data_IF_976225372894
#
_entry.id   IF_976225372894
#
_cell.length_a   1.000
_cell.length_b   1.000
_cell.length_c   1.000
_cell.angle_alpha   90.00
_cell.angle_beta   90.00
_cell.angle_gamma   90.00
#
_symmetry.space_group_name_H-M   'P 1'
#
loop_
_entity.id
_entity.type
_entity.pdbx_description
1 polymer ?
#
# COMPACT_ATOMS: atom_id res chain seq x y z
N UNK A 1 18.94 -21.78 -16.40
CA UNK A 1 17.35 -20.72 -16.93
C UNK A 1 17.86 -19.63 -16.36
N UNK A 2 18.10 -18.85 -17.34
CA UNK A 2 18.06 -17.53 -16.96
C UNK A 2 17.28 -16.29 -17.54
N UNK A 3 16.70 -16.36 -16.08
CA UNK A 3 15.74 -15.31 -16.32
C UNK A 3 15.44 -13.93 -16.38
N UNK A 4 14.67 -13.64 -18.01
CA UNK A 4 14.63 -12.54 -18.69
C UNK A 4 14.11 -11.26 -17.69
N UNK A 5 15.08 -10.36 -16.92
CA UNK A 5 14.07 -9.80 -15.92
C UNK A 5 13.57 -8.67 -16.86
N UNK A 6 11.99 -8.66 -15.69
CA UNK A 6 10.87 -7.92 -16.46
C UNK A 6 11.16 -6.24 -17.15
N UNK A 7 12.54 -5.92 -16.88
CA UNK A 7 12.80 -4.18 -16.32
C UNK A 7 14.12 -4.20 -16.78
N UNK A 8 14.48 -3.55 -17.51
CA UNK A 8 16.02 -2.99 -17.59
C UNK A 8 16.50 -2.35 -16.51
N UNK A 9 17.86 -3.49 -15.93
CA UNK A 9 18.59 -2.95 -15.09
C UNK A 9 19.22 -1.61 -15.00
N UNK A 10 19.40 -1.42 -15.83
CA UNK A 10 20.59 -0.43 -16.27
C UNK A 10 19.34 1.07 -15.72
N UNK A 11 18.03 0.91 -16.19
CA UNK A 11 17.34 2.00 -15.91
C UNK A 11 16.96 1.81 -14.61
N UNK A 12 16.86 0.94 -13.80
CA UNK A 12 16.19 0.84 -12.56
C UNK A 12 16.92 1.29 -11.48
N UNK A 13 18.54 0.75 -11.67
CA UNK A 13 19.90 1.71 -10.50
C UNK A 13 19.82 2.50 -10.92
N UNK A 14 19.86 3.42 -11.83
CA UNK A 14 20.00 4.98 -12.30
C UNK A 14 19.03 6.06 -11.56
N UNK A 15 18.05 5.40 -11.13
CA UNK A 15 17.26 6.55 -11.02
C UNK A 15 16.07 5.74 -9.60
N UNK A 16 16.27 6.13 -8.37
CA UNK A 16 16.07 5.75 -7.41
C UNK A 16 14.46 5.58 -7.39
N UNK A 17 14.04 6.95 -7.52
CA UNK A 17 11.93 7.03 -7.86
C UNK A 17 12.24 6.42 -8.85
N UNK A 18 12.51 6.16 -10.37
CA UNK A 18 11.84 5.16 -11.76
C UNK A 18 11.03 3.84 -11.17
N UNK A 19 12.02 2.92 -10.29
CA UNK A 19 11.36 1.88 -9.72
C UNK A 19 10.33 2.18 -9.37
N UNK A 20 9.63 2.70 -8.20
CA UNK A 20 8.80 3.24 -7.89
C UNK A 20 7.62 3.68 -8.42
N UNK A 21 8.04 4.65 -9.27
CA UNK A 21 7.12 4.97 -10.54
C UNK A 21 6.15 3.33 -11.38
N UNK A 22 7.26 2.72 -11.89
CA UNK A 22 6.94 1.23 -12.97
C UNK A 22 6.23 0.51 -11.58
N UNK A 23 6.33 0.63 -10.00
CA UNK A 23 5.71 -0.57 -9.23
C UNK A 23 4.80 0.02 -9.45
N UNK A 24 4.41 1.48 -9.22
CA UNK A 24 2.73 1.59 -9.30
C UNK A 24 2.03 1.72 -10.05
N UNK A 25 2.58 1.77 -11.47
CA UNK A 25 1.81 1.80 -13.01
C UNK A 25 1.48 0.52 -13.17
N UNK A 26 2.04 -0.15 -12.41
CA UNK A 26 1.48 -1.98 -12.90
C UNK A 26 0.22 -2.04 -11.95
N UNK A 27 -0.17 -1.62 -10.28
CA UNK A 27 -1.10 -1.42 -9.65
C UNK A 27 -2.52 -0.71 -10.12
N UNK A 28 -3.76 -1.57 -10.79
CA UNK A 28 -4.72 -1.10 -10.98
C UNK A 28 -5.34 -0.86 -9.77
N UNK A 29 -5.49 0.72 -8.95
CA UNK A 29 -6.39 1.27 -8.16
C UNK A 29 -7.28 1.89 -8.43
N UNK A 30 -7.93 1.89 -9.64
CA UNK A 30 -8.65 2.37 -10.65
C UNK A 30 -10.69 1.98 -9.68
N UNK A 31 -10.38 1.23 -8.80
CA UNK A 31 -11.76 0.54 -7.73
C UNK A 31 -11.62 2.07 -6.57
N UNK A 32 -10.43 2.51 -6.50
CA UNK A 32 -10.49 3.73 -5.50
C UNK A 32 -10.85 5.13 -6.00
N UNK A 33 -11.41 5.49 -7.44
CA UNK A 33 -11.14 6.34 -7.76
C UNK A 33 -12.97 7.37 -7.77
N UNK A 34 -13.50 6.19 -7.36
CA UNK A 34 -15.03 6.69 -7.22
C UNK A 34 -15.12 7.79 -6.07
N UNK A 35 -14.90 8.79 -6.40
CA UNK A 35 -15.42 10.47 -6.03
C UNK A 35 -16.03 11.53 -6.57
N UNK A 36 -17.55 11.89 -6.21
CA UNK A 36 -17.72 12.58 -6.99
C UNK A 36 -18.09 13.06 -5.70
N UNK A 37 -17.45 14.52 -5.23
CA UNK A 37 -17.07 15.69 -4.42
C UNK A 37 -17.48 16.94 -5.06
N UNK A 38 -19.19 17.42 -4.31
CA UNK A 38 -19.15 19.01 -4.62
C UNK A 38 -18.25 19.98 -3.29
N UNK A 39 -17.30 21.09 -3.79
CA UNK A 39 -16.77 21.42 -3.04
C UNK A 39 -15.27 21.01 -2.93
N UNK A 40 -14.79 21.23 -1.42
CA UNK A 40 -12.56 21.11 -2.02
C UNK A 40 -12.36 19.95 -1.94
N UNK A 41 -11.60 19.39 -3.23
CA UNK A 41 -11.29 17.71 -3.84
C UNK A 41 -10.80 17.35 -2.40
N UNK A 42 -10.84 16.04 -1.90
CA UNK A 42 -10.48 14.93 -0.82
C UNK A 42 -8.97 13.97 -1.50
N UNK A 43 -8.11 14.46 -0.55
CA UNK A 43 -7.32 13.55 -1.11
C UNK A 43 -7.67 12.31 -1.90
N UNK A 44 -6.59 11.85 -2.61
CA UNK A 44 -6.76 10.63 -3.43
C UNK A 44 -6.38 9.54 -2.42
N UNK A 45 -7.33 8.47 -2.67
CA UNK A 45 -7.85 7.42 -1.32
C UNK A 45 -6.54 6.13 -2.34
N UNK A 46 -6.55 6.29 -3.99
CA UNK A 46 -5.42 5.89 -4.26
C UNK A 46 -3.76 6.39 -3.96
N UNK A 47 -3.71 7.62 -4.27
CA UNK A 47 -2.23 8.13 -3.35
C UNK A 47 -1.93 8.00 -2.19
N UNK A 48 -3.06 8.33 -1.40
CA UNK A 48 -2.86 7.10 0.31
C UNK A 48 -2.69 5.49 0.03
N UNK A 49 -2.93 4.96 -0.90
CA UNK A 49 -2.51 3.62 -0.94
C UNK A 49 -1.22 3.47 -1.31
N UNK A 50 -0.83 3.93 -2.45
CA UNK A 50 0.57 4.28 -3.09
C UNK A 50 1.42 4.70 -1.67
N UNK A 51 0.97 5.57 -0.88
CA UNK A 51 1.96 6.16 0.41
C UNK A 51 2.32 5.01 0.97
N UNK A 52 1.14 4.57 1.57
CA UNK A 52 1.02 3.44 2.91
C UNK A 52 1.71 1.87 1.99
N UNK A 53 2.12 1.58 1.04
CA UNK A 53 2.77 0.97 0.71
C UNK A 53 4.15 1.13 0.26
N UNK A 54 4.24 2.49 -0.22
CA UNK A 54 5.65 2.74 -0.16
C UNK A 54 6.58 2.75 1.01
N UNK A 55 5.41 3.21 2.32
CA UNK A 55 6.18 3.25 3.89
C UNK A 55 6.60 1.54 3.93
N UNK A 56 5.81 0.39 3.46
CA UNK A 56 6.58 -0.60 3.55
C UNK A 56 7.58 -0.92 2.93
N UNK A 57 7.47 -0.85 2.06
CA UNK A 57 9.13 -1.10 0.89
C UNK A 57 10.12 -0.16 1.61
N UNK A 58 10.02 0.89 2.08
CA UNK A 58 10.77 1.60 2.36
C UNK A 58 11.73 1.58 4.26
N UNK A 59 10.33 0.60 4.85
CA UNK A 59 10.62 -0.22 6.22
C UNK A 59 10.51 1.17 7.00
N UNK A 60 9.73 2.22 6.19
CA UNK A 60 9.25 3.77 7.52
C UNK A 60 8.49 3.10 8.88
N UNK A 61 9.13 3.36 9.86
CA UNK A 61 8.24 3.10 11.24
C UNK A 61 7.04 3.50 11.39
N UNK A 62 6.74 5.08 11.15
CA UNK A 62 5.70 5.92 12.01
C UNK A 62 4.84 6.39 10.56
N UNK A 63 3.73 6.55 10.44
CA UNK A 63 3.06 7.52 9.75
C UNK A 63 3.55 9.02 9.85
N UNK A 64 3.76 9.93 10.94
CA UNK A 64 4.43 10.77 10.65
C UNK A 64 5.95 10.87 10.03
N UNK A 65 6.57 9.93 10.43
CA UNK A 65 7.53 9.55 9.59
C UNK A 65 7.49 9.87 8.11
N UNK A 66 6.48 9.33 7.55
CA UNK A 66 5.70 9.04 6.15
C UNK A 66 5.43 10.40 5.28
N UNK A 67 4.67 11.34 6.44
CA UNK A 67 4.12 12.78 6.10
C UNK A 67 5.26 13.54 6.10
N UNK A 68 6.20 13.46 6.89
CA UNK A 68 7.45 14.02 6.85
C UNK A 68 8.46 13.52 5.48
N UNK A 69 8.35 12.84 5.11
CA UNK A 69 9.17 12.24 3.60
C UNK A 69 8.48 12.59 3.20
N UNK A 70 7.20 12.65 2.58
CA UNK A 70 6.50 12.86 1.41
C UNK A 70 6.68 14.77 1.36
N UNK A 71 6.76 15.38 2.27
CA UNK A 71 7.00 16.96 2.75
C UNK A 71 8.03 17.35 2.52
N UNK A 72 9.57 16.71 2.66
CA UNK A 72 10.57 17.03 2.14
C UNK A 72 11.17 16.73 0.72
N UNK A 73 10.08 15.74 0.09
CA UNK A 73 10.58 14.97 -0.86
C UNK A 73 9.26 15.54 -2.14
N UNK A 74 8.85 16.69 -2.44
CA UNK A 74 7.86 17.08 -3.59
C UNK A 74 7.60 16.30 -4.68
N UNK A 75 9.17 15.93 -5.48
CA UNK A 75 8.77 14.73 -6.48
C UNK A 75 8.26 13.40 -5.68
N UNK A 76 8.93 12.93 -4.82
CA UNK A 76 8.23 11.89 -4.44
C UNK A 76 6.41 11.88 -4.26
N UNK A 77 6.05 12.87 -3.43
CA UNK A 77 4.59 12.54 -3.40
C UNK A 77 3.45 13.41 -4.97
N UNK A 78 4.30 14.02 -5.66
CA UNK A 78 3.74 13.76 -6.54
C UNK A 78 3.92 12.49 -7.65
N UNK A 79 4.70 11.94 -7.79
CA UNK A 79 4.83 10.68 -7.98
C UNK A 79 3.70 9.67 -7.52
N UNK A 80 3.58 9.58 -5.84
CA UNK A 80 2.41 8.85 -5.33
C UNK A 80 1.01 9.36 -5.58
N UNK A 81 0.86 10.65 -6.44
CA UNK A 81 -0.02 10.88 -6.71
C UNK A 81 -0.93 12.12 -5.96
N UNK A 82 0.12 13.08 -4.87
CA UNK A 82 -0.47 13.96 -3.92
C UNK A 82 -0.19 15.41 -4.89
N UNK A 83 -0.63 16.26 -4.74
CA UNK A 83 -0.57 17.54 -4.87
C UNK A 83 0.64 18.07 -3.88
N UNK A 84 1.81 18.34 -4.22
CA UNK A 84 2.97 18.79 -3.30
C UNK A 84 2.10 20.37 -3.07
N UNK A 85 2.51 20.85 -1.82
CA UNK A 85 1.97 22.43 -0.75
C UNK A 85 2.95 22.52 0.00
N UNK A 86 2.18 23.77 0.53
CA UNK A 86 3.27 23.99 1.99
C UNK A 86 3.15 23.67 3.33
N UNK A 87 1.76 22.83 2.97
CA UNK A 87 1.62 21.76 4.40
C UNK A 87 2.32 20.37 4.29
N UNK A 88 2.71 19.93 5.75
CA UNK A 88 2.54 18.18 5.42
C UNK A 88 1.24 17.73 5.50
N UNK A 89 1.12 16.08 4.49
CA UNK A 89 -0.35 15.56 4.79
C UNK A 89 -0.62 15.46 5.99
N UNK A 90 -1.88 15.61 6.75
CA UNK A 90 -2.41 15.41 7.78
C UNK A 90 -2.03 13.91 8.26
N UNK A 91 -1.43 13.18 9.41
CA UNK A 91 -1.13 11.98 10.22
C UNK A 91 -2.97 10.98 9.83
N UNK A 92 -3.74 11.86 10.31
CA UNK A 92 -5.32 11.64 10.13
C UNK A 92 -5.54 11.04 9.25
N UNK A 93 -4.91 11.65 7.92
CA UNK A 93 -5.60 11.66 6.28
C UNK A 93 -5.45 9.62 6.06
N UNK A 94 -3.77 9.10 7.26
CA UNK A 94 -3.57 7.89 6.60
C UNK A 94 -4.33 6.94 7.72
N UNK A 95 -4.21 7.36 9.09
CA UNK A 95 -5.14 6.73 9.88
C UNK A 95 -6.67 6.34 9.89
N UNK A 96 -7.12 7.72 9.38
CA UNK A 96 -8.73 7.28 8.86
C UNK A 96 -8.62 6.27 7.70
N UNK A 97 -7.96 6.59 6.96
CA UNK A 97 -7.73 5.81 5.82
C UNK A 97 -7.55 3.84 5.92
N UNK A 98 -6.87 3.82 7.32
CA UNK A 98 -6.74 2.69 7.65
C UNK A 98 -7.77 1.80 8.46
N UNK A 99 -8.27 2.71 9.29
CA UNK A 99 -9.45 2.34 9.65
C UNK A 99 -11.07 2.31 9.01
N UNK A 100 -10.97 2.94 8.04
CA UNK A 100 -11.93 3.26 7.23
C UNK A 100 -12.29 1.93 6.29
N UNK A 101 -11.23 1.79 5.59
CA UNK A 101 -10.79 1.01 4.33
C UNK A 101 -11.31 -0.37 4.54
N UNK A 102 -11.82 -1.35 4.07
CA UNK A 102 -12.54 -2.50 4.13
C UNK A 102 -11.05 -3.75 3.53
N UNK A 103 -11.05 -4.49 4.56
CA UNK A 103 -10.32 -5.49 3.79
C UNK A 103 -10.60 -6.16 2.56
N UNK A 104 -11.70 -6.27 2.21
CA UNK A 104 -11.82 -6.64 1.30
C UNK A 104 -11.77 -5.99 -0.30
N UNK A 105 -11.34 -4.56 -0.02
CA UNK A 105 -11.03 -3.95 -1.40
C UNK A 105 -9.67 -3.81 -1.95
N UNK A 106 -8.96 -4.64 -0.76
CA UNK A 106 -7.32 -4.99 -0.45
C UNK A 106 -7.17 -5.84 -1.00
N UNK A 107 -8.15 -6.76 -1.15
CA UNK A 107 -8.16 -8.44 -1.18
C UNK A 107 -8.45 -8.49 -2.98
N UNK A 108 -9.17 -7.41 -3.03
CA UNK A 108 -9.95 -7.42 -4.67
C UNK A 108 -8.46 -6.51 -5.48
N UNK A 109 -7.83 -5.76 -5.10
CA UNK A 109 -6.28 -5.68 -5.62
C UNK A 109 -5.16 -6.25 -5.63
N UNK A 110 -5.27 -7.08 -4.36
CA UNK A 110 -3.91 -8.46 -4.34
C UNK A 110 -4.93 -9.54 -5.03
N UNK A 111 -5.79 -9.70 -5.58
CA UNK A 111 -6.12 -10.95 -6.37
C UNK A 111 -5.82 -10.34 -8.12
N UNK A 112 -6.82 -9.29 -8.71
CA UNK A 112 -5.91 -9.06 -9.53
C UNK A 112 -4.60 -8.73 -9.91
N UNK A 113 -3.45 -8.49 -8.76
CA UNK A 113 -2.65 -8.69 -9.18
C UNK A 113 -2.04 -9.71 -9.87
N UNK A 114 -2.12 -11.04 -8.82
CA UNK A 114 -1.80 -12.47 -9.32
C UNK A 114 -2.63 -13.10 -10.40
N UNK A 115 -3.78 -12.34 -10.63
CA UNK A 115 -4.53 -12.51 -11.79
C UNK A 115 -3.49 -12.59 -13.12
N UNK A 116 -3.27 -11.45 -12.90
CA UNK A 116 -1.89 -10.67 -13.76
C UNK A 116 -1.16 -11.68 -14.12
N UNK A 117 -0.41 -11.86 -12.98
CA UNK A 117 0.85 -12.76 -13.15
C UNK A 117 0.65 -14.10 -14.00
N UNK A 118 -0.34 -14.77 -13.10
CA UNK A 118 -1.02 -16.05 -14.10
C UNK A 118 -1.31 -15.68 -15.70
N UNK A 119 -1.94 -14.51 -16.02
CA UNK A 119 -2.12 -14.47 -17.56
C UNK A 119 -0.47 -14.19 -18.09
N UNK A 120 0.33 -13.51 -17.21
CA UNK A 120 1.58 -13.24 -18.22
C UNK A 120 2.59 -15.17 -18.29
N UNK A 121 2.28 -15.82 -17.47
CA UNK A 121 2.72 -17.14 -17.41
C UNK A 121 4.04 -17.46 -16.12
N UNK A 122 3.76 -16.48 -15.51
CA UNK A 122 5.33 -16.11 -14.63
C UNK A 122 4.53 -16.81 -12.76
N UNK A 123 3.35 -17.09 -12.94
CA UNK A 123 3.25 -17.90 -11.92
C UNK A 123 2.26 -19.34 -12.52
N UNK A 124 2.64 -20.46 -12.17
CA UNK A 124 2.08 -21.61 -12.58
C UNK A 124 1.37 -22.51 -10.94
N UNK A 125 -0.06 -22.80 -11.27
CA UNK A 125 -0.29 -23.54 -10.32
C UNK A 125 -0.43 -24.53 -9.83
N UNK A 126 0.87 -25.44 -10.57
CA UNK A 126 1.88 -26.97 -10.56
C UNK A 126 1.71 -27.08 -9.14
N UNK A 127 2.31 -26.37 -8.47
CA UNK A 127 2.47 -26.95 -7.08
C UNK A 127 1.93 -26.55 -6.41
N UNK A 128 1.68 -26.41 -5.04
CA UNK A 128 0.84 -26.08 -3.59
C UNK A 128 1.48 -25.81 -2.57
N UNK A 129 2.07 -25.27 -2.09
CA UNK A 129 3.30 -24.75 -0.58
C UNK A 129 2.21 -24.02 0.22
N UNK A 130 1.97 -24.53 1.48
CA UNK A 130 1.20 -24.35 2.52
C UNK A 130 2.11 -24.05 3.72
N UNK A 131 2.69 -22.68 4.11
CA UNK A 131 3.41 -22.62 5.60
C UNK A 131 2.15 -22.53 6.53
N UNK A 132 2.44 -23.13 7.19
CA UNK A 132 1.28 -23.12 9.15
C UNK A 132 1.94 -21.42 9.86
N UNK A 133 3.17 -21.07 9.55
CA UNK A 133 3.67 -20.11 10.10
C UNK A 133 2.60 -18.86 10.46
N UNK A 134 1.97 -18.95 11.39
CA UNK A 134 1.02 -17.47 11.81
C UNK A 134 1.90 -16.41 12.18
N UNK A 135 2.00 -15.15 10.51
CA UNK A 135 2.57 -14.27 11.39
C UNK A 135 1.47 -12.95 11.94
N UNK A 136 1.57 -13.08 13.46
CA UNK A 136 1.26 -12.05 14.30
C UNK A 136 1.04 -10.74 13.50
N UNK A 137 -0.45 -10.41 13.53
CA UNK A 137 -0.08 -9.00 12.66
C UNK A 137 0.01 -8.06 14.17
N UNK A 138 0.46 -6.80 13.64
CA UNK A 138 0.09 -5.29 14.49
C UNK A 138 -1.22 -5.14 14.77
N UNK A 139 -2.30 -5.67 15.50
CA UNK A 139 -3.60 -5.34 15.44
C UNK A 139 -3.84 -4.96 17.12
N UNK A 140 -5.16 -4.27 17.18
CA UNK A 140 -5.32 -4.77 18.45
C UNK A 140 -5.70 -5.74 19.50
N UNK A 141 -6.33 -6.82 18.07
CA UNK A 141 -6.75 -8.01 18.64
C UNK A 141 -5.39 -8.68 18.95
N UNK A 142 -4.18 -8.77 18.66
CA UNK A 142 -3.13 -9.75 18.92
C UNK A 142 -2.57 -9.11 19.84
N UNK A 143 -2.56 -7.65 20.47
CA UNK A 143 -2.38 -6.96 21.59
C UNK A 143 -2.50 -6.93 22.71
N UNK A 144 -2.53 -7.69 23.78
CA UNK A 144 -2.76 -8.35 24.57
C UNK A 144 -3.02 -7.29 26.02
N UNK A 145 -2.07 -6.26 25.64
CA UNK A 145 -2.09 -4.99 26.68
C UNK A 145 -3.14 -4.03 26.61
N UNK A 146 -4.05 -4.14 25.27
CA UNK A 146 -4.43 -3.09 24.29
C UNK A 146 -6.30 -3.35 25.37
N UNK A 147 -6.67 -2.72 25.92
CA UNK A 147 -8.42 -2.43 26.55
C UNK A 147 -9.43 -2.59 25.18
N UNK A 148 -9.59 -3.28 25.00
CA UNK A 148 -10.84 -4.00 23.85
C UNK A 148 -12.50 -4.09 24.92
N UNK A 149 -13.32 -3.26 24.57
CA UNK A 149 -14.44 -3.61 25.31
C UNK A 149 -15.16 -5.33 25.29
N UNK A 150 -14.85 -5.74 24.57
CA UNK A 150 -14.61 -7.11 24.46
C UNK A 150 -13.58 -8.25 24.54
N UNK A 151 -12.89 -8.11 25.53
CA UNK A 151 -11.38 -8.56 26.19
C UNK A 151 -11.73 -10.09 26.88
N UNK A 152 -12.86 -9.65 27.65
CA UNK A 152 -13.28 -11.24 28.26
C UNK A 152 -14.09 -11.72 27.66
N UNK A 153 -14.78 -11.76 26.53
CA UNK A 153 -15.87 -12.27 25.91
C UNK A 153 -15.04 -13.83 25.62
N UNK A 154 -14.81 -14.88 26.03
CA UNK A 154 -14.65 -16.38 25.80
C UNK A 154 -14.93 -16.64 24.06
N UNK A 155 -16.37 -16.47 24.33
CA UNK A 155 -17.31 -17.18 23.66
C UNK A 155 -16.99 -16.49 21.88
N UNK A 156 -15.64 -16.14 21.69
CA UNK A 156 -15.33 -16.04 20.51
C UNK A 156 -14.21 -16.27 19.89
#
# INVERSE_FOLDING_TARGET
MYQHPLFDLEEIFDKPLRRYELFFSVIDLSIFDKVKSMGRRPISRAAILRALIFKNLKTIASLSDLSAELYERPTLASMLGFVPGDKPIPVERFSSYLKNTSNSLLQKVRISLVKKLIELKVIKGDYLSVDSCPILANVKENNLKTSVRYRYLKDR
#
